data_IF_328510530717
#
_entry.id   IF_328510530717
#
_cell.length_a   1.000
_cell.length_b   1.000
_cell.length_c   1.000
_cell.angle_alpha   90.00
_cell.angle_beta   90.00
_cell.angle_gamma   90.00
#
_symmetry.space_group_name_H-M   'P 1'
#
loop_
_entity.id
_entity.type
_entity.pdbx_description
1 polymer ?
#
# COMPACT_ATOMS: atom_id res chain seq x y z
N UNK A 1 -15.27 6.32 -2.17
CA UNK A 1 -14.65 4.69 -3.25
C UNK A 1 -13.84 5.58 -4.09
N UNK A 2 -12.33 5.93 -3.57
CA UNK A 2 -11.83 6.82 -4.46
C UNK A 2 -11.64 6.29 -6.10
N UNK A 3 -11.57 4.93 -6.37
CA UNK A 3 -11.77 4.68 -7.81
C UNK A 3 -12.89 5.16 -8.52
N UNK A 4 -14.40 4.97 -7.55
CA UNK A 4 -15.75 5.74 -8.24
C UNK A 4 -15.37 7.04 -8.82
N UNK A 5 -14.36 8.17 -8.22
CA UNK A 5 -13.86 9.23 -8.52
C UNK A 5 -13.63 9.46 -10.51
N UNK A 6 -13.20 8.15 -10.97
CA UNK A 6 -12.52 8.26 -12.34
C UNK A 6 -13.28 7.16 -13.28
N UNK A 7 -13.73 7.70 -14.41
CA UNK A 7 -14.22 7.18 -15.22
C UNK A 7 -13.68 5.80 -16.01
N UNK A 8 -12.09 6.64 -16.39
CA UNK A 8 -11.24 5.52 -17.59
C UNK A 8 -10.79 4.60 -16.30
N UNK A 9 -10.97 3.36 -16.64
CA UNK A 9 -10.06 2.24 -16.07
C UNK A 9 -8.74 2.32 -16.04
N UNK A 10 -8.06 2.98 -16.87
CA UNK A 10 -6.58 3.31 -17.50
C UNK A 10 -6.04 4.53 -16.30
N UNK A 11 -7.08 5.23 -15.91
CA UNK A 11 -7.02 6.59 -14.91
C UNK A 11 -6.73 5.71 -13.38
N UNK A 12 -7.47 5.03 -12.90
CA UNK A 12 -8.01 4.16 -11.88
C UNK A 12 -6.50 3.38 -11.64
N UNK A 13 -5.98 2.64 -12.63
CA UNK A 13 -4.93 1.96 -12.46
C UNK A 13 -3.78 2.29 -12.39
N UNK A 14 -3.63 4.02 -13.10
CA UNK A 14 -2.48 4.74 -12.93
C UNK A 14 -2.40 5.22 -11.32
N UNK A 15 -3.40 5.54 -11.11
CA UNK A 15 -3.70 6.21 -9.50
C UNK A 15 -3.40 4.92 -8.46
N UNK A 16 -3.60 3.71 -8.85
CA UNK A 16 -3.18 2.55 -8.23
C UNK A 16 -2.19 2.53 -7.65
N UNK A 17 -1.35 2.29 -8.81
CA UNK A 17 0.42 2.64 -9.34
C UNK A 17 0.87 3.70 -8.77
N UNK A 18 0.49 5.24 -8.59
CA UNK A 18 1.33 6.15 -8.07
C UNK A 18 0.50 6.06 -6.17
N UNK A 19 -0.05 5.32 -6.06
CA UNK A 19 -0.63 5.23 -4.41
C UNK A 19 0.28 4.56 -4.10
N UNK A 20 0.78 3.38 -4.54
CA UNK A 20 1.76 1.81 -4.25
C UNK A 20 3.28 2.79 -4.17
N UNK A 21 3.29 3.60 -5.00
CA UNK A 21 4.61 4.37 -5.33
C UNK A 21 5.17 5.58 -4.21
N UNK A 22 4.31 5.77 -3.78
CA UNK A 22 4.15 6.83 -2.91
C UNK A 22 4.65 6.28 -1.63
N UNK A 23 3.81 4.85 -1.47
CA UNK A 23 3.86 4.36 -0.10
C UNK A 23 5.28 3.83 0.08
N UNK A 24 5.67 3.48 -1.08
CA UNK A 24 7.40 2.88 -0.86
C UNK A 24 8.28 4.02 -0.90
N UNK A 25 8.01 5.18 -1.14
CA UNK A 25 8.57 6.16 -1.06
C UNK A 25 9.08 6.60 -0.03
N UNK A 26 7.36 7.08 0.76
CA UNK A 26 7.45 7.43 1.74
C UNK A 26 7.98 6.55 2.87
N UNK A 27 8.08 5.28 3.21
CA UNK A 27 8.69 4.56 3.89
C UNK A 27 9.56 4.03 3.75
N UNK A 28 10.64 4.41 2.71
CA UNK A 28 12.23 4.93 2.87
C UNK A 28 12.56 6.20 2.92
N UNK A 29 12.21 7.29 2.83
CA UNK A 29 12.27 8.19 3.06
C UNK A 29 12.24 8.99 4.33
N UNK A 30 11.02 8.62 4.95
CA UNK A 30 10.56 8.58 6.77
C UNK A 30 11.32 8.46 7.59
N UNK A 31 11.65 8.92 8.45
CA UNK A 31 12.61 8.11 9.46
C UNK A 31 12.33 7.41 10.24
N UNK A 32 10.77 7.46 10.22
CA UNK A 32 9.84 5.77 10.96
C UNK A 32 9.00 5.20 10.26
N UNK A 33 9.37 5.32 9.05
CA UNK A 33 8.70 4.74 7.92
C UNK A 33 7.29 4.91 7.57
N UNK A 34 6.52 4.27 6.95
CA UNK A 34 4.89 4.15 6.60
C UNK A 34 4.06 3.43 7.70
N UNK A 35 4.94 2.52 8.31
CA UNK A 35 4.15 1.65 8.63
C UNK A 35 3.67 1.93 10.44
N UNK A 36 4.70 2.37 11.04
CA UNK A 36 4.30 3.21 12.44
C UNK A 36 2.68 3.61 13.09
N UNK A 37 2.91 3.42 14.10
CA UNK A 37 1.62 3.74 14.79
C UNK A 37 1.58 5.19 14.80
N UNK A 38 0.59 5.99 13.80
CA UNK A 38 0.47 7.70 13.85
C UNK A 38 1.43 7.86 12.27
N UNK A 39 1.39 6.92 11.15
CA UNK A 39 1.84 7.80 9.97
C UNK A 39 1.30 8.45 9.53
N UNK A 40 0.99 9.47 8.60
CA UNK A 40 0.70 10.13 7.88
C UNK A 40 0.07 9.31 6.98
N UNK A 41 0.67 8.27 6.30
CA UNK A 41 0.32 7.00 5.33
C UNK A 41 -0.94 6.38 5.89
N UNK A 42 -2.38 6.75 5.41
CA UNK A 42 -2.87 5.42 5.63
C UNK A 42 -2.56 3.79 4.29
N UNK A 43 -1.21 3.28 5.64
CA UNK A 43 -1.07 1.81 4.37
C UNK A 43 -2.44 0.80 4.67
N UNK A 44 -3.13 0.76 5.66
CA UNK A 44 -4.55 -0.16 5.88
C UNK A 44 -5.49 0.00 5.07
N UNK A 45 -5.69 1.30 4.28
CA UNK A 45 -6.75 2.10 3.51
C UNK A 45 -6.45 1.30 2.11
N UNK A 46 -4.76 1.67 1.85
CA UNK A 46 -4.42 1.20 0.75
C UNK A 46 -4.60 -0.13 0.15
N UNK A 47 -4.06 -1.14 1.42
CA UNK A 47 -3.86 -2.60 0.94
C UNK A 47 -5.29 -3.08 0.92
N UNK A 48 -6.63 -2.52 1.82
CA UNK A 48 -7.51 -2.67 1.58
C UNK A 48 -8.22 -2.39 0.10
N UNK A 49 -7.78 -1.00 -0.31
CA UNK A 49 -8.46 -0.50 -1.37
C UNK A 49 -8.09 -1.42 -2.45
N UNK A 50 -6.69 -1.79 -2.50
CA UNK A 50 -6.06 -3.08 -3.48
C UNK A 50 -6.59 -4.26 -3.73
N UNK A 51 -7.05 -4.73 -2.49
CA UNK A 51 -7.96 -6.02 -2.12
C UNK A 51 -9.15 -6.21 -2.33
N UNK A 52 -10.14 -5.02 -2.99
CA UNK A 52 -10.63 -5.20 -3.35
C UNK A 52 -10.66 -4.75 -5.04
N UNK A 53 -9.63 -5.34 -5.68
CA UNK A 53 -9.57 -5.00 -6.60
C UNK A 53 -9.20 -6.34 -7.28
N UNK A 54 -9.59 -6.85 -8.76
CA UNK A 54 -9.12 -7.95 -9.31
C UNK A 54 -7.68 -8.43 -9.18
N UNK A 55 -7.13 -9.92 -9.13
CA UNK A 55 -6.09 -10.26 -8.09
C UNK A 55 -5.24 -9.72 -9.63
N UNK A 56 -5.81 -9.74 -11.21
CA UNK A 56 -4.40 -9.31 -12.14
C UNK A 56 -4.45 -7.81 -12.08
N UNK A 57 -5.18 -7.12 -11.28
CA UNK A 57 -4.70 -5.39 -11.50
C UNK A 57 -4.07 -5.36 -9.91
N UNK A 58 -4.20 -6.19 -8.79
CA UNK A 58 -3.68 -5.81 -7.09
C UNK A 58 -2.48 -6.72 -7.08
N UNK A 59 -2.18 -7.86 -7.53
CA UNK A 59 -1.15 -8.76 -6.61
C UNK A 59 -0.18 -8.16 -6.98
N UNK A 60 0.41 -7.87 -8.14
CA UNK A 60 1.90 -7.08 -8.41
C UNK A 60 2.24 -5.91 -7.52
N UNK A 61 0.80 -4.90 -7.22
CA UNK A 61 1.24 -4.19 -6.46
C UNK A 61 1.00 -4.16 -4.79
N UNK A 62 0.73 -5.41 -4.49
CA UNK A 62 0.44 -6.34 -3.27
C UNK A 62 2.03 -6.90 -2.43
N UNK A 63 2.47 -7.19 -3.80
CA UNK A 63 3.83 -7.51 -3.54
C UNK A 63 4.88 -6.76 -3.90
N UNK A 64 4.51 -5.82 -4.66
CA UNK A 64 5.91 -4.39 -4.46
C UNK A 64 5.58 -3.72 -2.70
N UNK A 65 4.42 -3.59 -2.36
CA UNK A 65 4.23 -3.55 -0.46
C UNK A 65 4.95 -4.44 -0.16
N UNK A 66 5.16 -5.74 -0.13
CA UNK A 66 5.43 -6.90 0.61
C UNK A 66 7.11 -7.13 0.63
N UNK A 67 7.44 -6.58 -0.84
CA UNK A 67 8.69 -6.66 -0.95
C UNK A 67 10.02 -5.68 -1.20
N UNK A 68 9.17 -4.62 -0.95
CA UNK A 68 10.29 -3.47 -1.83
C UNK A 68 10.02 -1.94 -0.81
N UNK A 69 9.23 -2.53 0.39
CA UNK A 69 9.09 -1.35 1.65
C UNK A 69 10.65 -1.81 2.98
N UNK A 70 10.89 -1.32 3.73
CA UNK A 70 12.16 -0.81 4.20
C UNK A 70 11.75 -1.53 5.34
N UNK A 71 10.39 -0.68 6.04
CA UNK A 71 10.13 -0.92 7.25
C UNK A 71 8.98 -2.26 8.08
N UNK A 72 8.22 -2.20 7.03
CA UNK A 72 7.19 -4.03 7.15
C UNK A 72 8.13 -5.03 8.01
N UNK A 73 8.92 -5.29 8.00
CA UNK A 73 8.95 -6.34 8.30
C UNK A 73 10.17 -6.01 10.04
N UNK A 74 10.16 -4.92 10.66
CA UNK A 74 11.03 -4.40 12.05
C UNK A 74 9.71 -4.95 12.66
N UNK A 75 10.54 -5.24 14.12
CA UNK A 75 9.68 -5.48 14.91
C UNK A 75 8.84 -4.75 15.93
N UNK A 76 8.84 -3.53 15.62
CA UNK A 76 7.96 -2.22 15.65
C UNK A 76 7.15 -2.02 15.51
N UNK A 77 6.79 -2.72 13.57
CA UNK A 77 5.65 -2.56 12.49
C UNK A 77 4.37 -3.41 13.41
N UNK A 78 3.29 -2.96 13.36
CA UNK A 78 2.33 -3.52 14.10
C UNK A 78 1.69 -5.21 13.36
N UNK A 79 1.57 -5.78 14.24
CA UNK A 79 1.38 -7.65 14.21
C UNK A 79 0.36 -7.20 12.67
N UNK A 80 -1.05 -5.83 13.24
CA UNK A 80 -2.07 -6.96 12.14
C UNK A 80 -1.57 -6.05 10.60
N UNK A 81 -0.79 -4.91 10.57
CA UNK A 81 -0.02 -4.59 9.51
C UNK A 81 0.55 -5.75 8.51
N UNK A 82 1.18 -6.62 9.43
CA UNK A 82 1.99 -7.75 8.75
C UNK A 82 1.12 -8.79 8.16
N UNK A 83 -0.11 -9.01 9.25
CA UNK A 83 -1.20 -9.89 8.66
C UNK A 83 -1.53 -9.47 7.54
N UNK A 84 -1.95 -8.07 7.10
CA UNK A 84 -2.75 -7.90 6.04
C UNK A 84 -1.82 -7.93 5.13
N UNK A 85 -0.75 -7.76 4.72
CA UNK A 85 0.37 -8.37 3.74
C UNK A 85 0.76 -9.82 3.80
N UNK A 86 0.46 -10.15 5.03
CA UNK A 86 1.31 -11.95 4.80
C UNK A 86 0.02 -12.51 3.60
N UNK A 87 1.36 -13.18 2.65
CA UNK A 87 0.82 -14.48 1.43
C UNK A 87 -0.27 -15.38 2.16
#
# INVERSE_FOLDING_TARGET
NLLAQFQREETQLFVLRVMVGLVILYDHVHPQGAFVKGSNVDVKGCVKLLKDQPPCKSEGLLNALRYTTKHLNEENTPKNIKNLLAA
#
